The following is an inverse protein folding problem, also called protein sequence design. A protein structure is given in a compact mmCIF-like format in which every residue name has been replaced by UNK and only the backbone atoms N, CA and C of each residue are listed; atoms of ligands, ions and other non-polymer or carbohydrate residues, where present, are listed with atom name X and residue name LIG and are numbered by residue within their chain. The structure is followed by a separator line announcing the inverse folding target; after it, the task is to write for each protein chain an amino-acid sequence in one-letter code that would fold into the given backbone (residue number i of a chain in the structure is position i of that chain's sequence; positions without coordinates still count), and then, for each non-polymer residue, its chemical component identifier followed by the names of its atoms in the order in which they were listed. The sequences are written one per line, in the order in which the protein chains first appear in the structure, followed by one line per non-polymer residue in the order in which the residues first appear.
data_IF_266044207727
#
_entry.id   IF_266044207727
#
_cell.length_a   1.000
_cell.length_b   1.000
_cell.length_c   1.000
_cell.angle_alpha   90.00
_cell.angle_beta   90.00
_cell.angle_gamma   90.00
#
_symmetry.space_group_name_H-M   'P 1'
#
loop_
_entity.id
_entity.type
_entity.pdbx_description
1 polymer ?
#
# COMPACT_ATOMS: atom_id res chain seq x y z
N UNK A 1 -0.74 20.08 11.03
CA UNK A 1 -1.57 19.16 10.10
C UNK A 1 -3.13 20.30 10.30
N UNK A 2 -3.20 20.22 8.59
CA UNK A 2 -4.32 20.77 7.96
C UNK A 2 -5.52 20.87 8.20
N UNK A 3 -6.19 22.16 8.22
CA UNK A 3 -7.64 22.36 8.83
C UNK A 3 -8.83 21.53 7.99
N UNK A 4 -8.24 21.46 6.57
CA UNK A 4 -8.85 20.63 5.32
C UNK A 4 -8.65 18.88 5.43
N UNK A 5 -7.61 18.70 5.84
CA UNK A 5 -8.20 17.19 6.27
C UNK A 5 -8.43 16.95 7.44
N UNK A 6 -8.39 17.64 8.52
CA UNK A 6 -9.58 17.15 8.97
C UNK A 6 -10.90 17.46 8.92
N UNK A 7 -11.36 18.29 8.50
CA UNK A 7 -12.63 18.68 7.61
C UNK A 7 -13.13 17.20 7.04
N UNK A 8 -12.00 16.75 6.18
CA UNK A 8 -12.14 15.44 5.34
C UNK A 8 -12.10 14.40 5.61
N UNK A 9 -11.53 13.98 6.96
CA UNK A 9 -11.83 12.83 7.89
C UNK A 9 -13.27 13.37 8.32
N UNK A 10 -13.95 13.53 9.31
CA UNK A 10 -15.10 13.94 9.20
C UNK A 10 -16.05 13.70 8.13
N UNK A 11 -15.52 13.88 7.05
CA UNK A 11 -17.23 13.90 5.99
C UNK A 11 -16.99 12.44 6.20
N UNK A 12 -16.29 11.76 5.02
CA UNK A 12 -15.60 10.22 5.21
C UNK A 12 -16.07 9.64 5.92
N UNK A 13 -16.50 9.94 7.57
CA UNK A 13 -16.74 9.30 9.18
C UNK A 13 -18.23 9.40 9.42
N UNK A 14 -18.52 10.87 8.19
CA UNK A 14 -20.30 11.10 8.37
C UNK A 14 -21.03 9.75 8.43
N UNK A 15 -22.06 9.40 8.86
CA UNK A 15 -22.83 7.95 8.76
C UNK A 15 -24.02 8.56 7.28
N UNK A 16 -24.05 9.98 7.24
CA UNK A 16 -24.43 10.37 5.84
C UNK A 16 -23.99 10.02 4.71
N UNK A 17 -24.36 9.24 4.06
CA UNK A 17 -23.48 8.93 2.55
C UNK A 17 -23.58 9.88 1.65
N UNK A 18 -23.94 10.75 1.81
CA UNK A 18 -23.97 11.93 0.77
C UNK A 18 -22.61 13.26 0.73
N UNK A 19 -22.36 13.25 2.28
CA UNK A 19 -21.10 13.98 2.88
C UNK A 19 -19.96 12.91 2.34
N UNK A 20 -20.50 11.37 2.85
CA UNK A 20 -18.86 10.60 1.99
C UNK A 20 -18.67 10.51 0.96
N UNK A 21 -19.85 10.33 -0.02
CA UNK A 21 -19.60 10.48 -1.48
C UNK A 21 -18.78 11.91 -1.92
N UNK A 22 -19.26 13.03 -1.36
CA UNK A 22 -18.63 13.96 -2.10
C UNK A 22 -17.33 14.73 -1.65
N UNK A 23 -16.84 13.60 -0.07
CA UNK A 23 -15.48 13.60 0.50
C UNK A 23 -14.93 12.76 -0.47
N UNK A 24 -15.50 11.84 -1.57
CA UNK A 24 -14.31 10.81 -2.10
C UNK A 24 -14.38 11.66 -3.56
N UNK A 25 -14.98 12.18 -3.92
CA UNK A 25 -15.27 12.53 -5.35
C UNK A 25 -14.16 14.36 -5.00
N UNK A 26 -14.41 14.24 -3.57
CA UNK A 26 -12.79 15.49 -3.11
C UNK A 26 -11.53 14.70 -3.31
N UNK A 27 -11.11 13.59 -2.82
CA UNK A 27 -9.96 12.87 -3.34
C UNK A 27 -9.72 12.50 -4.04
N UNK A 28 -10.75 11.99 -5.24
CA UNK A 28 -10.30 11.89 -6.55
C UNK A 28 -9.64 12.39 -7.70
N UNK A 29 -10.18 14.24 -6.64
CA UNK A 29 -9.33 14.89 -7.65
C UNK A 29 -8.57 15.47 -7.17
N UNK A 30 -7.82 15.12 -6.33
CA UNK A 30 -6.45 15.24 -5.57
C UNK A 30 -5.10 14.79 -6.37
N UNK A 31 -4.30 15.31 -6.34
CA UNK A 31 -2.48 15.03 -7.05
C UNK A 31 -2.28 13.51 -6.58
N UNK A 32 -1.87 12.69 -6.82
CA UNK A 32 -1.66 11.16 -6.39
C UNK A 32 -0.63 11.30 -5.54
N UNK A 33 0.06 12.25 -5.23
CA UNK A 33 1.25 12.18 -3.74
C UNK A 33 0.23 12.25 -2.75
N UNK A 34 -1.00 13.74 -2.58
CA UNK A 34 -1.68 14.50 -1.95
C UNK A 34 -2.67 13.46 -1.31
N UNK A 35 -3.05 12.81 -2.53
CA UNK A 35 -4.48 11.90 -2.53
C UNK A 35 -3.90 10.82 -1.14
N UNK A 36 -2.81 9.88 -1.32
CA UNK A 36 -2.44 9.18 -1.07
C UNK A 36 -2.21 9.11 0.92
N UNK A 37 -1.07 10.77 0.87
CA UNK A 37 -1.02 10.61 2.39
C UNK A 37 -1.88 10.67 2.69
N UNK A 38 -3.18 12.08 1.97
CA UNK A 38 -4.40 12.34 3.15
C UNK A 38 -4.82 10.69 3.62
N UNK A 39 -5.05 10.02 2.18
CA UNK A 39 -5.72 8.83 2.85
C UNK A 39 -4.95 8.17 3.89
N UNK A 40 -3.37 8.09 4.08
CA UNK A 40 -2.98 7.38 5.11
C UNK A 40 -3.54 8.29 6.18
N UNK A 41 -3.23 9.65 6.20
CA UNK A 41 -3.38 10.57 7.41
C UNK A 41 -4.85 10.07 7.96
N UNK A 42 -6.35 9.91 6.86
CA UNK A 42 -7.17 9.93 7.41
C UNK A 42 -7.51 7.95 7.96
N UNK A 43 -6.91 7.18 7.02
CA UNK A 43 -6.70 5.87 7.86
C UNK A 43 -6.10 6.16 9.78
N UNK A 44 -5.23 6.74 9.63
CA UNK A 44 -4.62 7.56 10.89
C UNK A 44 -5.46 8.38 11.87
N UNK A 45 -6.12 8.73 11.58
CA UNK A 45 -7.00 9.88 12.27
C UNK A 45 -8.18 8.72 12.59
N UNK A 46 -8.77 8.08 11.67
CA UNK A 46 -9.53 6.85 11.93
C UNK A 46 -9.97 6.19 12.64
N UNK A 47 -8.65 5.97 13.27
CA UNK A 47 -8.39 4.65 14.25
C UNK A 47 -7.85 5.59 15.49
N UNK A 48 -7.06 6.74 15.79
CA UNK A 48 -7.01 7.77 16.79
C UNK A 48 -8.26 8.18 17.23
N UNK A 49 -9.36 8.25 16.58
CA UNK A 49 -10.47 9.11 17.44
C UNK A 49 -11.54 7.54 17.63
N UNK A 50 -11.54 6.65 17.70
CA UNK A 50 -12.46 5.60 17.61
C UNK A 50 -12.08 5.60 19.34
N UNK A 51 -12.69 6.02 20.08
CA UNK A 51 -12.49 5.78 21.28
C UNK A 51 -11.64 4.72 22.33
N UNK A 52 -9.84 4.42 22.02
CA UNK A 52 -9.41 3.43 22.52
C UNK A 52 -9.17 3.98 24.06
N UNK A 53 -9.25 5.41 24.28
CA UNK A 53 -9.52 5.97 25.65
C UNK A 53 -10.51 5.09 26.55
N UNK A 54 -11.89 5.01 26.12
CA UNK A 54 -12.40 4.82 27.04
C UNK A 54 -11.93 3.02 27.65
N UNK A 55 -11.95 2.36 26.48
CA UNK A 55 -11.33 0.78 26.31
C UNK A 55 -10.11 0.59 27.55
N UNK A 56 -9.39 1.63 26.99
CA UNK A 56 -7.99 2.06 27.82
C UNK A 56 -8.14 2.64 29.00
N UNK A 57 -8.93 2.90 29.63
CA UNK A 57 -9.20 3.76 30.98
C UNK A 57 -10.22 2.85 31.37
N UNK A 58 -10.88 1.81 30.54
CA UNK A 58 -11.25 0.93 31.43
C UNK A 58 -10.19 -0.13 31.98
N UNK A 59 -10.02 -0.51 31.07
CA UNK A 59 -8.88 -1.26 31.67
C UNK A 59 -7.64 -0.69 32.40
N UNK A 60 -7.63 0.39 32.37
CA UNK A 60 -6.38 0.88 33.87
C UNK A 60 -6.77 0.97 34.69
N UNK A 61 -8.43 1.43 35.21
CA UNK A 61 -9.42 1.79 35.93
C UNK A 61 -9.28 -0.01 36.73
N UNK A 62 -9.73 -0.88 35.99
CA UNK A 62 -9.74 -2.33 36.16
C UNK A 62 -8.40 -3.23 36.97
N UNK A 63 -7.55 -2.34 35.89
CA UNK A 63 -5.49 -2.87 36.68
C UNK A 63 -5.73 -2.18 37.84
N UNK A 64 -6.33 -0.95 37.98
CA UNK A 64 -5.98 -0.13 39.48
C UNK A 64 -6.80 -0.32 40.97
N UNK A 65 -8.08 -1.25 40.66
CA UNK A 65 -8.59 -1.67 41.58
C UNK A 65 -8.15 -2.67 42.47
N UNK A 66 -7.44 -3.12 41.84
CA UNK A 66 -6.57 -4.61 43.29
C UNK A 66 -5.82 -3.60 44.14
N UNK A 67 -4.95 -2.41 43.23
CA UNK A 67 -4.24 -1.57 43.89
C UNK A 67 -4.79 -0.98 45.43
N UNK A 68 -5.63 -0.14 44.94
CA UNK A 68 -6.69 0.45 46.33
C UNK A 68 -6.76 -0.50 47.09
N UNK A 69 -7.53 -1.68 46.82
CA UNK A 69 -8.07 -2.72 47.73
C UNK A 69 -6.53 -2.52 48.62
N UNK A 70 -5.92 -3.28 48.01
CA UNK A 70 -4.29 -3.13 48.75
C UNK A 70 -3.68 -2.12 49.55
N UNK A 71 -4.07 -1.12 49.03
CA UNK A 71 -3.24 0.12 49.99
C UNK A 71 -4.55 0.57 51.14
N UNK A 72 -5.80 0.08 51.03
CA UNK A 72 -6.34 0.26 51.77
C UNK A 72 -6.52 -0.71 53.26
N UNK A 73 -5.87 -1.90 53.12
CA UNK A 73 -5.50 -3.61 53.58
C UNK A 73 -4.38 -2.45 54.18
N UNK A 74 -3.29 -2.31 53.58
CA UNK A 74 -1.98 -1.89 54.23
C UNK A 74 -2.07 -0.92 55.22
N UNK A 75 -2.66 0.37 55.01
CA UNK A 75 -2.67 1.52 55.64
C UNK A 75 -2.79 0.88 56.77
N UNK A 76 -4.17 -0.30 57.30
CA UNK A 76 -4.48 -0.25 58.48
C UNK A 76 -3.20 -1.02 59.42
N UNK A 77 -2.30 -1.49 59.25
CA UNK A 77 -1.17 -2.34 59.55
C UNK A 77 0.31 -1.46 60.06
N UNK A 78 0.26 -0.82 58.58
CA UNK A 78 1.48 0.12 59.07
C UNK A 78 1.51 1.52 58.09
N UNK A 79 1.49 2.70 58.39
CA UNK A 79 1.90 3.69 57.67
C UNK A 79 3.00 3.96 57.32
N UNK A 80 3.46 3.86 57.86
CA UNK A 80 4.77 4.35 57.23
C UNK A 80 6.09 3.78 56.03
N UNK A 81 6.04 2.21 57.03
CA UNK A 81 6.42 1.38 55.48
C UNK A 81 6.15 0.77 54.95
N UNK A 82 4.64 1.27 54.43
CA UNK A 82 3.66 0.73 53.35
C UNK A 82 3.96 1.77 52.01
N UNK A 83 4.05 3.10 52.80
CA UNK A 83 4.27 4.01 51.30
C UNK A 83 5.83 3.90 50.77
N UNK A 84 7.06 3.84 51.15
CA UNK A 84 8.20 4.45 50.62
C UNK A 84 8.05 3.29 50.00
N UNK A 85 7.98 1.80 50.08
CA UNK A 85 8.17 0.50 49.20
C UNK A 85 6.79 0.11 47.94
N UNK A 86 5.84 0.21 48.67
CA UNK A 86 5.05 -0.20 47.58
C UNK A 86 4.59 1.58 46.49
N UNK A 87 5.05 3.05 46.25
CA UNK A 87 4.48 3.66 45.52
C UNK A 87 5.87 3.08 44.14
N UNK A 88 7.37 3.17 44.29
CA UNK A 88 7.88 2.78 43.05
C UNK A 88 7.15 1.14 42.03
N UNK A 89 6.89 0.34 43.01
CA UNK A 89 6.23 -1.17 42.29
C UNK A 89 4.92 -0.56 41.53
N UNK A 90 4.35 0.45 42.77
CA UNK A 90 2.95 0.65 41.47
C UNK A 90 3.07 1.69 40.41
N UNK A 91 4.48 2.39 40.26
CA UNK A 91 4.63 3.59 39.27
C UNK A 91 4.91 2.47 38.10
N UNK A 92 6.19 1.65 38.27
CA UNK A 92 6.61 0.35 37.30
C UNK A 92 5.34 -0.57 37.06
N UNK A 93 4.61 -0.54 37.63
CA UNK A 93 2.94 -1.62 37.18
C UNK A 93 2.31 -0.20 35.95
N UNK A 94 2.24 0.49 36.35
CA UNK A 94 1.14 1.44 35.48
C UNK A 94 2.35 2.03 34.32
N UNK A 95 3.13 2.00 34.41
CA UNK A 95 4.06 2.53 33.54
C UNK A 95 4.32 1.30 31.95
N UNK A 96 4.54 0.27 32.71
CA UNK A 96 4.57 -1.26 31.86
C UNK A 96 3.30 -1.25 31.28
N UNK A 97 2.26 -1.20 31.82
CA UNK A 97 0.44 -1.48 31.73
C UNK A 97 0.37 0.00 30.38
N UNK A 98 1.07 1.11 30.65
CA UNK A 98 0.95 2.41 29.69
C UNK A 98 1.44 1.83 28.51
N UNK A 99 2.87 1.21 28.58
CA UNK A 99 3.71 0.74 27.42
C UNK A 99 3.10 -0.78 26.76
N UNK A 100 2.27 -1.65 27.51
CA UNK A 100 1.74 -2.39 26.73
C UNK A 100 0.57 -2.12 25.56
N UNK A 101 -0.30 -1.17 26.39
CA UNK A 101 -1.57 -0.63 25.65
C UNK A 101 -1.38 0.48 24.54
N UNK A 102 0.30 1.17 24.76
CA UNK A 102 0.41 2.32 23.78
C UNK A 102 0.99 1.48 22.43
N UNK A 103 1.60 0.11 22.43
CA UNK A 103 2.35 -0.67 21.65
C UNK A 103 1.22 -1.54 21.12
N UNK A 104 0.10 -1.62 22.13
CA UNK A 104 -1.53 -2.34 21.17
C UNK A 104 -2.15 -2.00 20.41
N UNK A 105 -1.86 -0.11 20.81
CA UNK A 105 -2.91 0.56 19.69
C UNK A 105 -2.39 0.38 18.27
N UNK A 106 -1.28 0.07 18.05
CA UNK A 106 -0.53 0.60 16.77
C UNK A 106 -0.92 -0.97 15.92
N UNK A 107 -1.50 -2.21 16.68
CA UNK A 107 -1.35 -3.36 15.92
C UNK A 107 -2.99 -3.19 15.45
N UNK A 108 -4.09 -2.53 16.04
CA UNK A 108 -5.55 -2.52 15.72
C UNK A 108 -5.64 -1.74 14.74
N UNK A 109 -4.77 -0.83 14.73
CA UNK A 109 -4.98 0.53 13.38
C UNK A 109 -4.94 -0.20 12.08
N UNK A 110 -4.33 -1.44 11.94
CA UNK A 110 -4.24 -1.85 10.55
C UNK A 110 -5.95 -2.62 10.08
N UNK A 111 -6.52 -3.27 11.17
CA UNK A 111 -7.61 -4.29 10.79
C UNK A 111 -8.89 -3.13 11.12
N UNK A 112 -9.11 -2.10 10.46
CA UNK A 112 -10.09 -1.01 10.88
C UNK A 112 -10.10 -0.40 8.89
N UNK A 113 -8.28 -0.38 8.39
CA UNK A 113 -8.58 0.32 7.11
C UNK A 113 -9.14 -1.59 6.02
N UNK A 114 -8.66 -2.12 6.13
CA UNK A 114 -9.78 -3.18 5.59
C UNK A 114 -11.20 -3.09 5.38
N UNK A 115 -12.11 -2.98 5.93
CA UNK A 115 -13.28 -2.96 5.64
C UNK A 115 -13.79 -1.68 4.37
N UNK A 116 -12.93 -0.36 5.28
CA UNK A 116 -12.73 0.29 3.92
C UNK A 116 -12.07 0.66 3.30
N UNK A 117 -11.31 -0.39 2.76
CA UNK A 117 -10.40 -0.61 1.39
C UNK A 117 -10.73 -1.38 0.57
N UNK A 118 -12.65 -2.55 0.79
CA UNK A 118 -13.61 -3.05 0.10
C UNK A 118 -14.34 -2.18 -0.38
N UNK A 119 -14.69 -1.00 0.85
CA UNK A 119 -15.55 -0.34 0.02
C UNK A 119 -15.24 0.79 -0.89
N UNK A 120 -13.56 0.87 -0.52
CA UNK A 120 -13.14 2.07 -2.08
C UNK A 120 -12.19 1.41 -3.18
N UNK A 121 -12.79 0.99 -4.51
CA UNK A 121 -12.46 0.48 -5.17
C UNK A 121 -11.57 1.48 -6.44
N UNK A 122 -10.32 1.58 -5.53
CA UNK A 122 -9.40 2.32 -5.86
C UNK A 122 -8.28 1.92 -5.89
N UNK A 123 -7.59 1.85 -7.27
CA UNK A 123 -6.45 0.96 -7.80
C UNK A 123 -5.35 1.50 -6.93
N UNK A 124 -5.19 2.62 -6.85
CA UNK A 124 -4.12 2.94 -6.32
C UNK A 124 -4.14 2.12 -4.79
N UNK A 125 -4.93 1.94 -4.17
CA UNK A 125 -4.89 1.52 -2.38
C UNK A 125 -4.19 -0.08 -2.76
N UNK A 126 -4.14 -0.69 -4.15
CA UNK A 126 -3.98 -1.77 -4.25
C UNK A 126 -2.09 -2.78 -3.88
N UNK A 127 -1.37 -1.23 -3.62
CA UNK A 127 0.21 -1.30 -3.43
C UNK A 127 0.01 -1.61 -1.67
N UNK A 128 -0.41 -0.48 -1.10
CA UNK A 128 -0.65 -0.73 0.51
C UNK A 128 -0.74 -2.02 0.85
N UNK A 129 -2.12 -2.53 0.25
CA UNK A 129 -2.87 -3.91 0.34
C UNK A 129 -1.91 -5.08 0.02
N UNK A 130 -0.94 -5.48 -0.71
CA UNK A 130 0.01 -5.64 -1.51
C UNK A 130 1.09 -5.66 -0.48
N UNK A 131 1.49 -4.71 0.12
CA UNK A 131 2.89 -5.03 1.44
C UNK A 131 1.77 -5.61 2.37
N UNK A 132 1.05 -5.46 3.06
CA UNK A 132 0.57 -5.72 3.94
C UNK A 132 -0.29 -7.29 3.96
N UNK A 133 -0.44 -7.85 3.30
CA UNK A 133 -1.51 -8.86 2.82
C UNK A 133 -0.63 -9.83 3.46
N UNK A 134 0.82 -10.12 3.54
CA UNK A 134 1.81 -10.76 3.95
C UNK A 134 2.12 -11.16 5.41
N UNK A 135 1.93 -9.78 5.89
CA UNK A 135 2.05 -9.83 7.55
C UNK A 135 0.75 -9.86 8.44
N UNK A 136 -0.37 -9.79 7.62
CA UNK A 136 -1.95 -9.72 8.07
C UNK A 136 -2.21 -11.40 8.45
N UNK A 137 -2.65 -12.00 9.43
CA UNK A 137 -3.82 -12.70 10.04
C UNK A 137 -5.09 -12.64 10.56
N UNK A 138 -5.78 -13.75 10.73
CA UNK A 138 -6.92 -14.07 11.04
C UNK A 138 -8.22 -13.64 9.87
N UNK A 139 -8.92 -12.46 10.37
CA UNK A 139 -9.88 -11.94 9.81
C UNK A 139 -9.60 -10.80 8.88
N UNK A 140 -8.72 -9.80 9.19
CA UNK A 140 -7.63 -8.95 8.56
C UNK A 140 -7.57 -9.23 7.21
N UNK A 141 -6.24 -10.94 7.59
CA UNK A 141 -6.01 -11.02 5.74
C UNK A 141 -7.78 -11.20 4.69
N UNK A 142 -8.63 -12.40 5.72
CA UNK A 142 -9.65 -12.02 4.80
C UNK A 142 -10.20 -10.84 3.98
N UNK A 143 -10.51 -10.10 4.76
CA UNK A 143 -10.47 -8.57 4.31
C UNK A 143 -10.01 -7.77 3.08
N UNK A 144 -8.31 -7.84 3.72
CA UNK A 144 -7.84 -7.70 2.74
C UNK A 144 -7.38 -8.39 1.07
N UNK A 145 -8.07 -9.93 1.63
CA UNK A 145 -7.83 -10.76 -0.47
C UNK A 145 -9.24 -10.24 -0.84
N UNK A 146 -10.28 -10.29 0.38
CA UNK A 146 -11.23 -9.31 -0.71
C UNK A 146 -11.75 -8.34 -0.96
N UNK A 147 -11.21 -7.03 -0.54
CA UNK A 147 -10.57 -6.14 -1.13
C UNK A 147 -9.67 -5.74 -2.12
N UNK A 148 -8.63 -7.31 -2.40
CA UNK A 148 -7.56 -7.17 -3.29
C UNK A 148 -8.45 -7.85 -4.57
N UNK A 149 -9.50 -8.36 -4.33
CA UNK A 149 -10.53 -9.23 -5.40
C UNK A 149 -10.97 -8.57 -6.12
N UNK A 150 -11.79 -7.63 -5.59
CA UNK A 150 -12.46 -6.08 -6.08
C UNK A 150 -11.63 -5.07 -6.67
N UNK A 151 -10.61 -5.01 -6.40
CA UNK A 151 -9.55 -3.81 -7.03
C UNK A 151 -8.95 -4.32 -7.82
N UNK A 152 -8.22 -5.81 -8.16
CA UNK A 152 -7.36 -6.18 -8.81
C UNK A 152 -7.91 -6.32 -10.44
N UNK A 153 -9.15 -5.90 -10.63
CA UNK A 153 -9.74 -6.18 -11.72
C UNK A 153 -10.00 -4.53 -12.77
N UNK A 154 -9.64 -3.66 -11.32
CA UNK A 154 -9.46 -2.23 -11.77
C UNK A 154 -8.49 -1.50 -11.97
N UNK A 155 -6.85 -2.27 -12.33
CA UNK A 155 -5.86 -1.90 -12.40
C UNK A 155 -5.62 -1.85 -13.95
N UNK A 156 -5.30 -0.44 -14.30
CA UNK A 156 -4.80 0.47 -15.10
C UNK A 156 -3.80 -0.01 -15.03
N UNK A 157 -2.86 0.46 -16.51
CA UNK A 157 -1.71 0.23 -17.10
C UNK A 157 -0.54 1.57 -16.57
N UNK A 158 -1.29 2.67 -15.85
CA UNK A 158 -0.71 3.66 -15.49
C UNK A 158 -0.27 3.76 -14.17
N UNK A 159 -1.16 2.74 -13.48
CA UNK A 159 -0.94 2.30 -12.09
C UNK A 159 -0.10 1.26 -11.93
N UNK A 160 0.05 0.17 -12.86
CA UNK A 160 1.09 -0.59 -13.16
C UNK A 160 2.32 -0.22 -13.66
N UNK A 161 2.57 0.72 -13.99
CA UNK A 161 3.76 1.34 -14.34
C UNK A 161 4.43 1.93 -12.73
N UNK A 162 3.71 2.43 -11.70
CA UNK A 162 3.90 2.85 -10.67
C UNK A 162 4.45 1.94 -9.39
N UNK A 163 4.09 0.29 -10.03
CA UNK A 163 4.13 -1.30 -9.02
C UNK A 163 5.88 -0.60 -8.82
N UNK A 164 6.13 -0.87 -7.44
CA UNK A 164 7.47 -0.97 -7.54
C UNK A 164 7.86 -2.89 -7.86
N UNK A 165 8.95 -3.15 -8.12
CA UNK A 165 9.21 -4.85 -8.05
C UNK A 165 9.29 -5.80 -7.25
N UNK A 166 9.25 -5.31 -5.73
CA UNK A 166 8.96 -6.01 -5.12
C UNK A 166 6.96 -6.17 -4.99
N UNK A 167 5.98 -4.84 -4.85
CA UNK A 167 4.45 -5.24 -5.33
C UNK A 167 4.53 -6.12 -6.65
N UNK A 168 5.39 -6.25 -7.30
CA UNK A 168 5.26 -7.17 -8.84
C UNK A 168 5.45 -8.90 -7.90
N UNK A 169 6.40 -8.61 -7.51
CA UNK A 169 6.86 -9.99 -6.66
C UNK A 169 6.27 -10.43 -5.45
N UNK A 170 5.39 -9.61 -4.95
CA UNK A 170 4.32 -9.64 -3.85
C UNK A 170 2.65 -10.44 -4.42
N UNK A 171 2.50 -9.93 -6.06
CA UNK A 171 0.98 -10.42 -6.39
C UNK A 171 1.51 -11.17 -7.47
N UNK A 172 2.46 -11.77 -7.68
CA UNK A 172 2.53 -13.33 -8.22
C UNK A 172 2.65 -14.53 -7.24
N UNK A 173 3.25 -14.34 -6.28
CA UNK A 173 3.04 -14.92 -4.86
C UNK A 173 1.08 -15.08 -4.71
N UNK A 174 0.27 -14.06 -5.02
CA UNK A 174 -1.00 -13.99 -4.79
C UNK A 174 -1.64 -14.69 -5.40
N UNK A 175 -1.03 -15.79 -6.62
CA UNK A 175 -1.51 -16.81 -7.74
C UNK A 175 -1.42 -17.88 -6.88
N UNK A 176 -0.60 -18.23 -5.89
CA UNK A 176 -0.81 -19.38 -5.39
C UNK A 176 -1.67 -19.30 -3.89
N UNK A 177 -2.45 -18.82 -3.57
CA UNK A 177 -3.25 -18.36 -2.49
C UNK A 177 -4.50 -19.21 -3.29
N UNK A 178 -5.40 -20.11 -2.41
CA UNK A 178 -6.29 -20.97 -2.75
C UNK A 178 -7.41 -20.35 -2.46
N UNK A 179 -7.98 -19.51 -3.65
CA UNK A 179 -9.28 -18.69 -3.41
C UNK A 179 -9.08 -18.06 -4.84
N UNK A 180 -10.10 -18.91 -5.41
CA UNK A 180 -10.27 -19.22 -6.76
C UNK A 180 -10.85 -17.12 -7.64
N UNK A 181 -11.65 -16.68 -7.04
CA UNK A 181 -11.92 -15.31 -7.50
C UNK A 181 -10.45 -14.39 -7.28
N UNK A 182 -9.75 -15.03 -6.31
CA UNK A 182 -8.43 -14.06 -5.71
C UNK A 182 -7.45 -14.21 -7.27
N UNK A 183 -7.66 -15.71 -7.58
CA UNK A 183 -6.72 -16.17 -8.31
C UNK A 183 -6.98 -15.47 -9.81
N UNK A 184 -7.95 -15.77 -10.32
CA UNK A 184 -8.72 -15.15 -11.63
C UNK A 184 -8.02 -13.63 -11.84
N UNK A 185 -8.70 -13.07 -10.68
CA UNK A 185 -8.21 -11.21 -10.27
C UNK A 185 -6.42 -10.86 -10.49
N UNK A 186 -6.06 -12.08 -10.46
CA UNK A 186 -4.21 -11.97 -9.84
C UNK A 186 -3.58 -12.18 -11.21
N UNK A 187 -4.58 -13.14 -12.19
CA UNK A 187 -4.20 -13.61 -13.37
C UNK A 187 -4.42 -12.92 -14.56
N UNK A 188 -5.55 -12.32 -14.44
CA UNK A 188 -5.83 -10.86 -15.39
C UNK A 188 -5.18 -9.67 -14.86
N UNK A 189 -4.68 -9.40 -13.71
CA UNK A 189 -3.96 -8.44 -13.36
C UNK A 189 -2.59 -8.30 -13.42
N UNK A 190 -1.71 -10.18 -13.47
CA UNK A 190 -0.60 -10.01 -14.56
C UNK A 190 -0.49 -9.59 -15.58
N UNK A 191 -1.37 -10.24 -16.65
CA UNK A 191 -1.79 -9.78 -17.71
C UNK A 191 -1.25 -8.34 -18.09
N UNK A 192 -2.29 -7.56 -17.26
CA UNK A 192 -2.57 -5.98 -17.47
C UNK A 192 -0.99 -5.32 -17.03
N UNK A 193 -0.37 -5.81 -16.41
CA UNK A 193 1.34 -5.33 -15.76
C UNK A 193 1.99 -5.60 -17.43
N UNK A 194 1.88 -6.41 -17.85
CA UNK A 194 2.95 -6.88 -18.52
C UNK A 194 4.46 -7.80 -17.85
N UNK A 195 3.87 -8.20 -16.41
CA UNK A 195 5.17 -8.99 -15.77
C UNK A 195 5.71 -10.03 -16.76
N UNK A 196 6.09 -10.40 -17.17
CA UNK A 196 7.08 -11.70 -17.84
C UNK A 196 7.78 -12.22 -17.08
N UNK A 197 8.14 -11.76 -15.87
CA UNK A 197 8.92 -12.23 -14.58
C UNK A 197 7.67 -13.41 -13.89
N UNK A 198 6.22 -13.20 -14.46
CA UNK A 198 4.97 -13.92 -13.92
C UNK A 198 4.48 -15.21 -14.35
N UNK A 199 5.65 -15.85 -15.47
CA UNK A 199 5.63 -16.83 -15.91
C UNK A 199 5.98 -18.30 -15.73
N UNK A 200 6.52 -18.37 -15.18
CA UNK A 200 6.98 -19.40 -13.93
C UNK A 200 6.17 -19.78 -13.01
N UNK A 201 5.78 -18.73 -12.24
CA UNK A 201 4.50 -18.79 -11.45
C UNK A 201 3.22 -18.94 -12.06
N UNK A 202 2.84 -19.00 -13.56
CA UNK A 202 1.06 -19.14 -14.56
C UNK A 202 2.01 -20.91 -14.44
N UNK A 203 2.96 -21.24 -15.09
CA UNK A 203 3.03 -22.45 -15.43
C UNK A 203 3.08 -23.45 -14.52
N UNK A 204 3.63 -22.84 -13.38
CA UNK A 204 3.37 -24.02 -11.56
C UNK A 204 1.76 -23.86 -11.30
N UNK A 205 1.40 -22.65 -11.64
CA UNK A 205 -0.29 -22.39 -11.48
C UNK A 205 -0.78 -23.86 -12.46
N UNK A 206 -0.39 -23.89 -13.47
CA UNK A 206 -1.40 -24.85 -14.67
C UNK A 206 -0.79 -26.14 -14.25
N UNK A 207 0.06 -26.44 -13.76
CA UNK A 207 0.51 -27.63 -13.61
C UNK A 207 -0.17 -28.58 -12.45
N UNK A 208 -1.02 -27.55 -11.68
CA UNK A 208 -1.97 -28.39 -10.62
C UNK A 208 -2.96 -28.82 -11.11
N UNK A 209 -4.40 -29.66 -10.93
CA UNK A 209 -5.59 -29.91 -11.74
C UNK A 209 -6.24 -28.50 -10.68
N UNK A 210 -7.02 -27.79 -11.59
CA UNK A 210 -7.88 -26.60 -11.43
C UNK A 210 -9.39 -27.22 -12.03
N UNK A 211 -10.20 -26.34 -11.35
CA UNK A 211 -11.42 -26.21 -11.92
C UNK A 211 -11.40 -25.10 -13.85
N UNK A 212 -11.85 -25.64 -15.05
CA UNK A 212 -11.72 -25.55 -16.00
C UNK A 212 -11.64 -23.45 -16.45
N UNK A 213 -12.51 -22.96 -15.39
CA UNK A 213 -12.57 -21.62 -15.22
C UNK A 213 -11.23 -20.89 -15.18
N UNK A 214 -10.74 -21.32 -14.03
CA UNK A 214 -9.14 -20.99 -13.84
C UNK A 214 -8.12 -21.72 -14.77
N UNK A 215 -8.34 -22.80 -15.34
CA UNK A 215 -7.45 -23.14 -16.30
C UNK A 215 -7.67 -22.26 -17.28
N UNK A 216 -8.85 -22.20 -18.44
CA UNK A 216 -8.53 -21.05 -19.04
C UNK A 216 -8.24 -20.00 -18.80
N UNK A 217 -8.20 -19.09 -17.87
CA UNK A 217 -7.78 -17.90 -17.25
C UNK A 217 -6.04 -17.94 -17.16
N UNK A 218 -6.22 -18.81 -16.55
CA UNK A 218 -3.84 -19.41 -16.54
C UNK A 218 -3.73 -19.32 -18.03
N UNK A 219 -4.04 -19.89 -18.88
CA UNK A 219 -3.92 -20.60 -20.26
C UNK A 219 -3.83 -18.89 -21.51
N UNK A 220 -4.58 -18.16 -21.19
CA UNK A 220 -4.95 -16.85 -21.61
C UNK A 220 -3.55 -16.08 -21.09
N UNK A 221 -3.40 -16.10 -19.94
CA UNK A 221 -2.71 -15.31 -19.16
C UNK A 221 -1.10 -15.47 -19.21
N UNK A 222 -0.61 -16.43 -19.66
CA UNK A 222 0.60 -17.70 -19.93
C UNK A 222 0.37 -17.17 -21.39
N UNK A 223 -0.25 -17.07 -22.37
CA UNK A 223 -0.01 -17.07 -24.00
C UNK A 223 0.33 -15.42 -23.71
N UNK A 224 -0.34 -14.72 -23.05
CA UNK A 224 -0.26 -13.46 -23.28
C UNK A 224 1.25 -13.08 -23.10
N UNK A 225 1.47 -13.29 -21.47
CA UNK A 225 2.96 -13.00 -21.23
C UNK A 225 3.92 -13.62 -22.12
N UNK A 226 3.88 -14.74 -22.86
CA UNK A 226 4.65 -15.55 -23.47
C UNK A 226 4.99 -14.59 -24.88
N UNK A 227 3.59 -14.16 -25.56
CA UNK A 227 3.87 -13.26 -26.69
C UNK A 227 4.82 -12.06 -26.49
N UNK A 228 4.48 -11.43 -25.26
CA UNK A 228 5.15 -10.08 -25.06
C UNK A 228 6.64 -10.61 -24.73
N UNK A 229 6.78 -11.69 -24.11
CA UNK A 229 8.40 -11.92 -23.80
C UNK A 229 9.12 -12.22 -25.02
N UNK A 230 8.25 -12.92 -25.96
CA UNK A 230 8.66 -12.54 -27.65
C UNK A 230 9.07 -11.32 -28.18
N UNK A 231 8.16 -10.29 -27.99
CA UNK A 231 8.61 -9.20 -28.62
C UNK A 231 9.31 -8.66 -27.78
N UNK A 232 10.07 -8.65 -26.43
CA UNK A 232 10.50 -8.14 -25.83
C UNK A 232 12.04 -8.74 -26.05
N UNK A 233 12.25 -9.53 -26.84
CA UNK A 233 13.72 -10.42 -27.32
C UNK A 233 13.34 -10.07 -28.79
N UNK A 234 12.39 -10.04 -29.62
CA UNK A 234 12.92 -9.50 -30.67
C UNK A 234 13.32 -8.09 -30.67
N UNK A 235 12.79 -7.13 -29.91
CA UNK A 235 12.73 -6.04 -29.57
C UNK A 235 14.78 -5.71 -29.40
N UNK A 236 15.01 -6.74 -28.48
CA UNK A 236 16.47 -7.03 -27.98
C UNK A 236 17.24 -6.90 -28.95
N UNK A 237 17.02 -7.79 -30.02
CA UNK A 237 18.20 -8.22 -31.28
C UNK A 237 18.16 -6.98 -32.08
N UNK A 238 17.25 -6.74 -32.64
CA UNK A 238 17.54 -5.45 -33.44
C UNK A 238 17.71 -4.27 -32.75
N UNK A 239 18.06 -4.01 -31.81
CA UNK A 239 19.06 -2.74 -30.54
C UNK A 239 20.61 -3.27 -30.85
N UNK A 240 21.00 -5.16 -30.71
CA UNK A 240 22.05 -5.59 -30.79
C UNK A 240 22.73 -5.36 -32.46
N UNK A 241 21.80 -5.61 -32.89
CA UNK A 241 22.31 -5.96 -34.75
C UNK A 241 22.68 -4.58 -35.51
N UNK A 242 22.25 -3.06 -34.80
CA UNK A 242 22.53 -2.01 -34.97
C UNK A 242 23.83 -1.55 -34.59
N UNK A 243 24.39 -2.11 -33.31
CA UNK A 243 25.89 -1.62 -32.63
C UNK A 243 26.64 -2.77 -33.45
N UNK A 244 26.67 -3.45 -34.27
CA UNK A 244 28.15 -4.49 -34.38
C UNK A 244 27.93 -4.08 -35.90
N UNK A 245 27.26 -3.61 -36.81
CA UNK A 245 27.67 -2.71 -38.04
C UNK A 245 28.35 -1.36 -38.20
N UNK A 246 28.55 -0.94 -36.46
CA UNK A 246 29.92 -0.13 -36.92
C UNK A 246 31.17 -0.69 -36.38
N UNK A 247 31.55 -2.08 -36.97
CA UNK A 247 32.82 -2.27 -37.75
C UNK A 247 33.25 -1.23 -38.45
N UNK A 248 34.06 -0.38 -37.45
CA UNK A 248 34.63 0.65 -39.17
C UNK A 248 34.02 1.40 -40.01
N UNK A 249 32.90 2.42 -39.13
CA UNK A 249 32.83 3.29 -39.65
C UNK A 249 33.38 4.61 -38.99
N UNK A 250 35.27 4.92 -39.64
CA UNK A 250 35.74 5.91 -39.86
C UNK A 250 34.27 7.25 -39.85
N UNK A 251 34.53 7.17 -38.43
CA UNK A 251 33.41 8.93 -38.13
C UNK A 251 34.50 9.20 -39.42
N UNK A 252 33.88 10.05 -40.70
CA UNK A 252 34.49 11.01 -40.95
C UNK A 252 34.47 12.34 -40.30
N UNK A 253 34.61 12.78 -39.61
CA UNK A 253 35.11 13.88 -39.18
C UNK A 253 34.58 14.66 -39.93
N UNK A 254 33.78 15.90 -40.45
CA UNK A 254 33.05 16.65 -41.19
C UNK A 254 34.76 17.16 -41.10
N UNK A 255 35.48 17.40 -42.51
CA UNK A 255 36.42 18.66 -42.29
C UNK A 255 35.48 19.39 -41.87
N UNK A 256 36.04 20.25 -40.66
CA UNK A 256 36.14 20.99 -39.70
C UNK A 256 36.54 21.99 -40.86
N UNK A 257 36.40 22.69 -41.77
CA UNK A 257 36.22 24.03 -42.82
C UNK A 257 35.81 24.98 -42.01
N UNK A 258 36.91 25.56 -40.97
CA UNK A 258 36.27 26.90 -40.34
C UNK A 258 35.34 27.71 -41.34
N UNK A 259 34.00 27.66 -41.05
CA UNK A 259 32.68 29.01 -41.77
C UNK A 259 32.79 29.75 -40.47
N UNK A 260 33.94 31.01 -40.68
CA UNK A 260 34.05 32.24 -39.49
C UNK A 260 32.47 32.60 -40.23
N UNK A 261 31.46 32.29 -39.64
CA UNK A 261 30.54 32.98 -39.39
C UNK A 261 29.36 33.40 -38.17
N UNK A 262 29.69 34.27 -37.67
CA UNK A 262 29.43 35.25 -36.82
C UNK A 262 27.85 34.50 -35.97
N UNK A 263 28.31 34.01 -34.91
CA UNK A 263 27.46 33.89 -33.73
C UNK A 263 26.79 35.23 -33.15
N UNK A 264 25.89 35.97 -34.47
CA UNK A 264 25.08 36.49 -34.27
C UNK A 264 23.11 35.86 -34.64
N UNK A 265 22.88 35.86 -33.56
CA UNK A 265 21.05 35.31 -33.87
C UNK A 265 20.67 33.86 -33.56
N UNK A 266 20.68 33.45 -32.26
CA UNK A 266 19.55 32.54 -31.90
C UNK A 266 19.26 34.15 -30.66
N UNK A 267 17.97 34.99 -30.90
CA UNK A 267 17.44 35.56 -30.28
C UNK A 267 16.25 34.30 -29.58
N UNK A 268 16.41 34.24 -28.48
CA UNK A 268 15.13 33.60 -27.72
C UNK A 268 14.29 34.69 -27.77
N UNK A 269 12.87 34.77 -28.50
CA UNK A 269 11.64 35.41 -28.46
C UNK A 269 11.94 35.59 -27.06
N UNK A 270 12.01 36.89 -25.79
CA UNK A 270 11.16 36.96 -24.42
C UNK A 270 10.41 36.90 -24.94
N UNK A 271 9.38 36.07 -23.81
CA UNK A 271 8.27 35.92 -22.76
C UNK A 271 8.26 37.62 -22.24
N UNK A 272 7.53 38.51 -22.62
CA UNK A 272 7.24 39.00 -22.33
C UNK A 272 5.19 39.57 -22.12
N UNK A 273 5.19 38.94 -21.00
CA UNK A 273 3.71 40.15 -20.55
C UNK A 273 2.54 39.92 -21.48
N UNK A 274 1.89 39.09 -20.30
CA UNK A 274 0.18 39.88 -19.92
C UNK A 274 0.04 39.25 -18.93
#
# INVERSE_FOLDING_TARGET
MNTRTKSLANDLRSLNKHRREFALDRIRILPEEEAIDTLITLMKIGIAQRNPIWTGLARAVLATLPFLFFMLFACEFSPIYGFVNVLPVYAMIVATGLAVWLTGQVGEMKVWATPLLSEYSDARLLTPCLTEWKSSKGEKRVNLLNGLVQNLPLLTPEVAAGMTTENRKQLRELVRVESPDLQRATLAALLCIEDTGAIPYVEAFLKKKRSNPLQEAGEVCLSGLLELKRRENDREVLLRASVEENGKEILLRPATSHSDKDEQQLLRPGDKAE
#
